data_IF_205934315641
#
_entry.id   IF_205934315641
#
_cell.length_a   1.000
_cell.length_b   1.000
_cell.length_c   1.000
_cell.angle_alpha   90.00
_cell.angle_beta   90.00
_cell.angle_gamma   90.00
#
_symmetry.space_group_name_H-M   'P 1'
#
loop_
_entity.id
_entity.type
_entity.pdbx_description
1 polymer ?
#
# COMPACT_ATOMS: atom_id res chain seq x y z
N UNK A 1 37.91 -14.68 -12.68
CA UNK A 1 37.49 -14.74 -13.91
C UNK A 1 36.03 -14.80 -13.37
N UNK A 2 34.69 -13.93 -13.89
CA UNK A 2 33.93 -14.29 -14.03
C UNK A 2 33.04 -14.57 -12.25
N UNK A 3 32.66 -13.19 -11.91
CA UNK A 3 30.75 -12.25 -12.46
C UNK A 3 30.01 -14.29 -11.84
N UNK A 4 28.84 -13.87 -10.56
CA UNK A 4 27.77 -12.72 -10.37
C UNK A 4 26.50 -13.86 -9.67
N UNK A 5 26.13 -12.80 -8.86
CA UNK A 5 24.98 -12.73 -8.41
C UNK A 5 24.55 -13.01 -7.19
N UNK A 6 24.34 -11.80 -6.22
CA UNK A 6 23.59 -11.98 -4.36
C UNK A 6 22.44 -12.24 -5.08
N UNK A 7 21.28 -12.80 -4.22
CA UNK A 7 20.04 -12.93 -4.27
C UNK A 7 19.19 -11.72 -3.94
N UNK A 8 18.37 -10.89 -4.65
CA UNK A 8 17.44 -10.00 -4.63
C UNK A 8 16.17 -10.29 -3.71
N UNK A 9 16.31 -9.97 -2.46
CA UNK A 9 15.33 -10.15 -1.67
C UNK A 9 13.79 -9.26 -2.50
N UNK A 10 13.03 -10.11 -3.01
CA UNK A 10 11.97 -9.45 -3.85
C UNK A 10 10.86 -10.00 -2.59
N UNK A 11 10.59 -9.43 -1.56
CA UNK A 11 9.66 -8.84 -0.48
C UNK A 11 7.92 -9.01 -1.36
N UNK A 12 7.53 -10.32 -2.30
CA UNK A 12 6.44 -10.59 -2.75
C UNK A 12 5.18 -10.19 -1.39
N UNK A 13 4.76 -9.63 -1.28
CA UNK A 13 3.40 -9.78 -0.47
C UNK A 13 2.42 -9.68 -1.47
N UNK A 14 1.95 -10.75 -0.66
CA UNK A 14 0.53 -11.73 -1.76
C UNK A 14 -0.60 -10.31 -1.43
N UNK A 15 -0.55 -9.82 -2.24
CA UNK A 15 -1.96 -9.15 -2.43
C UNK A 15 -3.36 -9.77 -2.84
N UNK A 16 -3.83 -9.90 -1.95
CA UNK A 16 -5.19 -10.52 -2.18
C UNK A 16 -6.37 -8.89 -2.66
N UNK A 17 -5.92 -8.62 -3.88
CA UNK A 17 -6.83 -7.39 -4.19
C UNK A 17 -8.39 -7.62 -4.12
N UNK A 18 -8.99 -7.76 -2.99
CA UNK A 18 -10.41 -7.48 -3.01
C UNK A 18 -10.73 -6.23 -4.14
N UNK A 19 -10.68 -6.61 -5.58
CA UNK A 19 -12.06 -5.56 -6.04
C UNK A 19 -13.10 -5.44 -5.96
N UNK A 20 -13.61 -4.36 -5.08
CA UNK A 20 -15.10 -4.41 -4.52
C UNK A 20 -15.43 -3.01 -5.36
N UNK A 21 -15.24 -3.52 -7.14
CA UNK A 21 -16.04 -3.01 -7.54
C UNK A 21 -17.42 -2.67 -7.62
N UNK A 22 -18.54 -1.67 -8.05
CA UNK A 22 -19.58 -0.48 -7.32
C UNK A 22 -20.74 -1.99 -7.50
N UNK A 23 -20.70 -2.78 -6.49
CA UNK A 23 -22.81 -3.48 -6.20
C UNK A 23 -23.22 -3.02 -4.72
N UNK A 24 -23.98 -2.31 -5.20
CA UNK A 24 -25.23 -1.71 -4.22
C UNK A 24 -24.85 -3.28 -3.46
N UNK A 25 -24.88 -2.63 -1.71
CA UNK A 25 -24.70 -3.46 -0.56
C UNK A 25 -25.94 -4.56 -0.58
N UNK A 26 -26.64 -5.32 -1.25
CA UNK A 26 -27.34 -6.18 -0.49
C UNK A 26 -26.86 -7.28 0.70
N UNK A 27 -27.30 -6.86 1.46
CA UNK A 27 -26.99 -7.56 2.54
C UNK A 27 -26.50 -8.67 3.04
N UNK A 28 -25.04 -9.19 2.89
CA UNK A 28 -24.41 -10.22 3.36
C UNK A 28 -24.42 -10.32 5.01
N UNK A 29 -24.94 -10.89 5.67
CA UNK A 29 -25.12 -11.33 7.33
C UNK A 29 -23.65 -11.02 7.80
N UNK A 30 -22.78 -11.32 6.79
CA UNK A 30 -21.36 -11.46 8.17
C UNK A 30 -20.28 -10.32 8.45
N UNK A 31 -20.20 -9.84 9.26
CA UNK A 31 -19.62 -8.73 9.85
C UNK A 31 -18.28 -8.34 8.93
N UNK A 32 -17.46 -7.11 8.27
CA UNK A 32 -16.66 -7.22 7.98
C UNK A 32 -15.29 -6.68 8.63
N UNK A 33 -14.55 -6.98 9.00
CA UNK A 33 -13.07 -7.03 9.81
C UNK A 33 -11.90 -6.10 9.74
N UNK A 34 -11.84 -5.75 8.88
CA UNK A 34 -10.43 -4.93 8.40
C UNK A 34 -11.33 -3.64 7.17
N UNK A 35 -10.30 -2.52 7.44
CA UNK A 35 -10.36 -1.63 6.38
C UNK A 35 -9.02 -1.67 6.18
N UNK A 36 -9.14 -0.92 4.58
CA UNK A 36 -8.00 -0.85 3.80
C UNK A 36 -7.48 0.96 3.44
N UNK A 37 -6.98 1.90 3.65
CA UNK A 37 -6.95 3.05 3.65
C UNK A 37 -5.79 3.14 1.88
N UNK A 38 -5.43 2.19 1.21
CA UNK A 38 -4.18 2.08 0.44
C UNK A 38 -3.18 2.11 0.73
N UNK A 39 -1.91 1.86 -0.16
CA UNK A 39 -0.37 2.19 0.25
C UNK A 39 0.12 3.44 0.91
N UNK A 40 1.14 3.33 1.37
CA UNK A 40 2.13 4.72 1.67
C UNK A 40 1.96 6.02 0.57
N UNK A 41 2.02 6.96 0.88
CA UNK A 41 2.30 7.86 0.12
C UNK A 41 3.23 9.11 -0.16
N UNK A 42 3.71 8.77 -1.06
CA UNK A 42 5.15 10.19 -1.10
C UNK A 42 4.66 10.65 -2.36
N UNK A 43 5.21 12.42 -1.61
CA UNK A 43 4.38 13.68 -2.48
C UNK A 43 5.27 14.34 -2.49
N UNK A 44 5.10 15.32 -3.29
CA UNK A 44 6.80 16.36 -4.03
C UNK A 44 5.87 17.84 -3.97
N UNK A 45 5.33 18.25 -2.82
CA UNK A 45 5.18 19.82 -2.55
C UNK A 45 3.52 20.05 -2.27
N UNK A 46 2.36 19.12 -2.78
CA UNK A 46 0.95 19.40 -2.85
C UNK A 46 0.11 18.45 -1.73
N UNK A 47 -0.91 19.06 -1.16
CA UNK A 47 -1.73 18.51 -0.21
C UNK A 47 -2.61 17.20 -0.99
N UNK A 48 -1.69 16.21 0.05
CA UNK A 48 -2.35 14.64 -0.18
C UNK A 48 -3.75 15.21 0.35
N UNK A 49 -5.16 14.50 -0.25
CA UNK A 49 -6.03 13.74 -0.31
C UNK A 49 -6.02 12.45 0.39
N UNK A 50 -6.28 11.94 1.49
CA UNK A 50 -6.68 10.54 1.96
C UNK A 50 -7.82 10.41 1.83
N UNK A 51 -8.67 9.19 1.38
CA UNK A 51 -10.05 8.60 0.51
C UNK A 51 -10.20 7.54 2.12
N UNK A 52 -11.04 7.49 2.67
CA UNK A 52 -11.58 6.70 3.93
C UNK A 52 -12.47 5.46 3.03
N UNK A 53 -12.01 4.54 3.58
CA UNK A 53 -13.15 3.35 2.97
C UNK A 53 -14.68 3.73 2.97
N UNK A 54 -14.80 3.23 1.79
CA UNK A 54 -16.51 3.50 1.33
C UNK A 54 -17.80 2.79 2.61
N UNK A 55 -18.88 2.63 2.91
CA UNK A 55 -19.79 1.99 3.09
C UNK A 55 -20.07 2.39 4.78
N UNK A 56 -19.14 3.08 5.14
CA UNK A 56 -19.20 3.44 6.79
C UNK A 56 -20.09 4.65 7.45
N UNK A 57 -20.54 4.88 8.34
CA UNK A 57 -21.28 5.71 8.79
C UNK A 57 -20.71 6.91 9.44
N UNK A 58 -19.72 6.49 10.25
CA UNK A 58 -18.95 7.44 10.88
C UNK A 58 -17.19 6.82 10.59
N UNK A 59 -16.79 7.95 10.71
CA UNK A 59 -15.41 8.03 10.80
C UNK A 59 -14.69 9.14 11.70
N UNK A 60 -13.29 8.60 12.23
CA UNK A 60 -12.70 9.38 12.88
C UNK A 60 -11.08 8.67 12.46
N UNK A 61 -10.40 10.40 11.88
CA UNK A 61 -9.06 10.08 11.48
C UNK A 61 -8.46 11.11 12.62
N UNK A 62 -7.13 10.96 12.79
CA UNK A 62 -5.71 11.12 13.75
C UNK A 62 -5.99 12.69 13.77
N UNK A 63 -6.64 13.39 12.95
CA UNK A 63 -6.20 14.85 12.64
C UNK A 63 -7.71 15.15 13.20
N UNK A 64 -8.35 13.92 13.95
CA UNK A 64 -10.11 14.65 14.54
C UNK A 64 -11.01 14.78 13.39
N UNK A 65 -10.98 14.47 12.25
CA UNK A 65 -12.01 14.55 11.32
C UNK A 65 -12.80 13.36 11.35
N UNK A 66 -14.16 13.61 10.93
CA UNK A 66 -15.28 12.68 10.73
C UNK A 66 -15.78 12.38 9.42
N UNK A 67 -14.65 13.04 8.47
CA UNK A 67 -15.04 13.26 6.71
C UNK A 67 -15.32 11.79 6.23
N UNK A 68 -15.36 11.48 5.13
CA UNK A 68 -15.13 10.21 4.68
C UNK A 68 -13.99 10.57 3.70
N UNK A 69 -13.07 11.65 3.70
CA UNK A 69 -11.59 12.34 3.45
C UNK A 69 -11.14 13.22 4.42
N UNK A 70 -9.94 13.30 4.31
CA UNK A 70 -8.71 14.33 4.81
C UNK A 70 -7.73 14.70 3.63
N UNK A 71 -7.73 16.42 4.04
CA UNK A 71 -6.28 16.37 3.20
C UNK A 71 -5.45 17.28 4.04
N UNK A 72 -3.66 16.44 3.92
CA UNK A 72 -2.94 16.35 4.90
C UNK A 72 -2.07 16.99 4.05
N UNK A 73 -0.93 17.76 4.93
CA UNK A 73 -0.06 18.66 4.10
C UNK A 73 1.38 18.78 4.75
N UNK A 74 1.38 17.67 5.35
CA UNK A 74 2.69 17.18 6.03
C UNK A 74 3.03 16.02 6.47
N UNK A 75 4.34 15.30 6.45
CA UNK A 75 4.43 13.82 6.49
C UNK A 75 4.40 13.41 7.41
N UNK A 76 4.10 11.87 8.02
CA UNK A 76 3.55 11.40 8.64
C UNK A 76 2.57 10.35 8.64
N UNK A 77 2.16 9.86 9.81
CA UNK A 77 0.99 8.79 9.97
C UNK A 77 0.12 9.02 10.11
N UNK A 78 -1.07 8.73 9.32
CA UNK A 78 -2.58 9.44 9.55
C UNK A 78 -3.14 7.54 9.49
N UNK A 79 -4.07 8.07 10.80
CA UNK A 79 -4.80 6.74 10.99
C UNK A 79 -6.56 6.64 10.56
N UNK A 80 -6.97 6.14 10.21
CA UNK A 80 -8.48 6.35 9.77
C UNK A 80 -9.11 5.31 10.92
N UNK A 81 -10.29 5.84 11.91
CA UNK A 81 -11.23 4.42 12.50
C UNK A 81 -12.35 4.73 11.78
N UNK A 82 -13.10 3.44 11.89
CA UNK A 82 -14.89 3.47 11.04
C UNK A 82 -15.38 2.61 12.36
N UNK A 83 -16.52 3.22 11.93
CA UNK A 83 -17.76 2.50 13.16
C UNK A 83 -18.75 1.98 12.57
N UNK A 84 -19.49 0.56 12.70
CA UNK A 84 -20.72 0.18 12.00
C UNK A 84 -20.95 -0.66 13.26
N UNK A 85 -22.81 -0.62 12.96
CA UNK A 85 -23.36 -1.95 13.77
C UNK A 85 -23.85 -3.31 12.89
N UNK A 86 -23.32 -4.35 13.64
CA UNK A 86 -23.65 -5.42 12.41
C UNK A 86 -25.21 -6.02 12.48
N UNK A 87 -26.14 -5.32 12.97
CA UNK A 87 -27.86 -5.63 13.63
C UNK A 87 -27.59 -7.00 14.02
N UNK A 88 -28.80 -7.43 14.07
CA UNK A 88 -28.68 -9.38 14.81
C UNK A 88 -27.93 -10.02 13.81
N UNK A 89 -27.05 -10.87 14.16
CA UNK A 89 -26.49 -11.36 13.23
C UNK A 89 -27.39 -13.33 13.14
N UNK A 90 -28.08 -13.35 14.07
CA UNK A 90 -28.84 -14.67 14.25
C UNK A 90 -30.50 -15.10 12.95
N UNK A 91 -30.25 -16.45 12.97
CA UNK A 91 -31.00 -16.15 11.60
C UNK A 91 -32.20 -17.07 12.56
N UNK A 92 -33.61 -16.75 12.13
CA UNK A 92 -34.52 -17.06 13.10
C UNK A 92 -34.60 -17.47 14.24
N UNK A 93 -33.78 -16.01 15.07
CA UNK A 93 -34.11 -16.10 16.32
C UNK A 93 -34.88 -15.81 16.89
N UNK A 94 -36.33 -15.42 16.47
CA UNK A 94 -37.55 -15.36 16.74
C UNK A 94 -38.56 -16.47 15.94
N UNK A 95 -37.72 -17.56 15.81
CA UNK A 95 -38.66 -18.69 15.23
C UNK A 95 -39.91 -18.44 14.42
N UNK A 96 -39.41 -17.68 14.05
CA UNK A 96 -40.47 -17.24 12.98
C UNK A 96 -41.02 -18.25 11.53
N UNK A 97 -39.72 -18.60 11.31
CA UNK A 97 -39.75 -19.86 10.17
C UNK A 97 -39.58 -21.34 11.10
N UNK A 98 -40.46 -21.00 11.81
CA UNK A 98 -40.41 -22.81 12.90
C UNK A 98 -39.67 -23.38 12.84
N UNK A 99 -39.00 -24.70 12.88
CA UNK A 99 -38.19 -25.74 13.34
C UNK A 99 -37.09 -25.59 12.02
N UNK A 100 -36.32 -24.32 12.08
CA UNK A 100 -35.38 -24.24 10.91
C UNK A 100 -34.06 -23.61 11.59
N UNK A 101 -33.01 -23.44 10.77
CA UNK A 101 -31.95 -22.36 11.76
C UNK A 101 -31.01 -23.06 12.91
N UNK A 102 -31.51 -23.68 13.64
CA UNK A 102 -30.32 -23.69 14.61
C UNK A 102 -30.54 -25.29 15.07
N UNK A 103 -29.37 -25.87 15.62
CA UNK A 103 -29.40 -26.95 16.33
C UNK A 103 -29.92 -26.99 17.63
N UNK A 104 -30.48 -28.41 18.13
CA UNK A 104 -30.55 -28.68 19.79
C UNK A 104 -30.29 -29.52 19.81
N UNK A 105 -29.76 -30.23 21.44
CA UNK A 105 -29.57 -31.72 21.72
C UNK A 105 -31.08 -32.39 21.97
N UNK A 106 -32.08 -31.43 22.13
CA UNK A 106 -33.86 -31.60 22.44
C UNK A 106 -34.03 -32.78 21.05
N UNK A 107 -35.25 -33.19 21.29
CA UNK A 107 -35.95 -34.52 20.06
C UNK A 107 -37.45 -33.46 19.73
N UNK A 108 -37.35 -33.29 18.35
CA UNK A 108 -38.43 -32.49 17.83
C UNK A 108 -39.41 -33.20 18.21
N UNK A 109 -40.62 -32.76 18.80
CA UNK A 109 -41.95 -33.27 18.92
C UNK A 109 -42.81 -32.68 19.39
N UNK A 110 -44.17 -32.39 19.28
CA UNK A 110 -45.25 -31.65 19.44
C UNK A 110 -46.45 -31.99 20.63
N UNK A 111 -45.96 -33.20 20.91
CA UNK A 111 -46.45 -33.90 21.87
C UNK A 111 -45.66 -34.03 23.55
N UNK A 112 -45.30 -32.30 24.08
CA UNK A 112 -44.24 -32.19 24.98
C UNK A 112 -44.80 -32.40 26.40
N UNK A 113 -45.16 -33.88 26.48
CA UNK A 113 -45.12 -34.52 27.86
C UNK A 113 -43.97 -35.80 28.22
N UNK A 114 -43.19 -35.83 27.24
CA UNK A 114 -41.94 -36.83 27.67
C UNK A 114 -41.11 -35.34 27.63
N UNK A 115 -40.02 -35.43 28.58
CA UNK A 115 -38.92 -35.06 28.66
C UNK A 115 -37.43 -35.07 27.85
N UNK A 116 -37.35 -34.22 27.51
CA UNK A 116 -36.15 -34.21 26.37
C UNK A 116 -36.57 -34.07 25.01
N UNK A 117 -37.94 -33.60 24.86
CA UNK A 117 -38.77 -33.40 23.68
C UNK A 117 -38.78 -31.38 23.35
N UNK A 118 -39.21 -30.84 22.15
CA UNK A 118 -38.75 -29.94 22.31
C UNK A 118 -40.28 -29.29 20.90
N UNK A 119 -40.40 -28.38 21.12
CA UNK A 119 -41.83 -28.07 19.98
C UNK A 119 -41.52 -26.33 19.56
N UNK A 120 -41.61 -25.79 18.52
CA UNK A 120 -41.86 -24.31 17.72
C UNK A 120 -43.41 -24.24 17.68
N UNK A 121 -43.80 -23.18 18.52
CA UNK A 121 -45.30 -22.69 18.20
C UNK A 121 -45.87 -21.76 18.90
N UNK A 122 -47.00 -21.35 19.37
CA UNK A 122 -47.55 -20.29 19.71
C UNK A 122 -47.74 -20.13 21.48
N UNK A 123 -48.35 -21.58 21.60
CA UNK A 123 -49.26 -21.68 22.95
C UNK A 123 -48.39 -23.23 23.48
N UNK A 124 -47.74 -22.90 25.13
CA UNK A 124 -46.94 -24.22 25.51
C UNK A 124 -48.33 -25.22 25.98
N UNK A 125 -49.50 -24.59 26.89
CA UNK A 125 -50.63 -24.99 26.81
C UNK A 125 -51.11 -26.08 25.74
N UNK A 126 -50.85 -25.77 24.71
CA UNK A 126 -51.39 -27.07 23.44
C UNK A 126 -50.60 -27.96 23.44
N UNK A 127 -49.22 -27.98 23.93
CA UNK A 127 -48.54 -29.21 23.56
C UNK A 127 -48.33 -30.00 24.82
N UNK A 128 -48.36 -29.05 26.26
CA UNK A 128 -48.22 -29.97 27.47
C UNK A 128 -49.44 -29.22 28.26
N UNK A 129 -50.40 -30.39 29.47
CA UNK A 129 -51.34 -29.94 30.07
C UNK A 129 -50.82 -28.97 31.07
N UNK A 130 -49.68 -28.98 31.66
CA UNK A 130 -48.95 -28.37 33.08
C UNK A 130 -48.03 -27.28 31.97
N UNK A 131 -48.10 -27.06 31.13
CA UNK A 131 -47.53 -25.91 30.78
C UNK A 131 -48.68 -24.59 30.72
N UNK A 132 -47.30 -23.51 30.55
CA UNK A 132 -48.28 -21.90 30.98
C UNK A 132 -46.63 -21.01 29.78
N UNK A 133 -47.64 -20.49 28.91
CA UNK A 133 -47.03 -19.33 28.09
C UNK A 133 -47.24 -18.98 26.70
N UNK A 134 -47.45 -18.19 25.90
CA UNK A 134 -47.86 -17.72 24.59
C UNK A 134 -46.86 -17.02 24.35
N UNK A 135 -46.47 -16.67 23.27
CA UNK A 135 -45.49 -16.05 22.36
C UNK A 135 -46.43 -15.15 21.62
N UNK A 136 -45.68 -13.90 21.40
CA UNK A 136 -46.43 -13.16 20.14
C UNK A 136 -46.03 -13.42 19.21
N UNK A 137 -45.62 -14.34 18.89
CA UNK A 137 -45.42 -14.96 17.87
C UNK A 137 -45.23 -17.05 18.02
N UNK A 138 -44.89 -17.36 17.17
CA UNK A 138 -44.00 -18.88 17.25
C UNK A 138 -42.41 -18.75 18.23
N UNK A 139 -42.46 -19.34 19.05
CA UNK A 139 -41.33 -19.65 19.94
C UNK A 139 -41.08 -21.03 20.46
N UNK A 140 -39.75 -21.15 21.01
CA UNK A 140 -39.17 -22.71 21.44
C UNK A 140 -39.71 -22.99 22.42
N UNK A 141 -40.22 -24.16 22.61
CA UNK A 141 -40.72 -24.88 23.55
C UNK A 141 -40.29 -26.06 24.30
N UNK A 142 -39.63 -26.36 25.54
CA UNK A 142 -39.02 -27.59 25.46
C UNK A 142 -39.67 -28.05 27.40
N UNK A 143 -40.35 -29.42 27.06
CA UNK A 143 -40.12 -30.23 27.93
C UNK A 143 -38.65 -30.67 28.28
N UNK A 144 -37.83 -30.25 29.49
CA UNK A 144 -37.23 -30.45 30.13
C UNK A 144 -36.93 -31.18 31.02
N UNK A 145 -35.81 -31.73 31.97
CA UNK A 145 -35.81 -33.10 32.65
C UNK A 145 -34.41 -32.92 33.85
N UNK A 146 -34.51 -33.67 34.62
CA UNK A 146 -33.27 -34.26 35.27
C UNK A 146 -32.19 -34.61 34.62
N UNK A 147 -32.24 -34.97 33.80
CA UNK A 147 -30.94 -35.73 32.74
C UNK A 147 -30.31 -34.61 31.86
N UNK A 148 -31.21 -33.33 32.04
CA UNK A 148 -31.00 -32.75 30.34
C UNK A 148 -29.97 -31.84 30.90
N UNK A 149 -29.26 -31.54 32.19
CA UNK A 149 -28.76 -30.22 32.94
C UNK A 149 -26.86 -30.30 31.69
N UNK A 150 -26.50 -29.38 31.04
CA UNK A 150 -25.49 -29.28 30.12
C UNK A 150 -26.04 -29.19 29.03
N UNK A 151 -27.71 -30.02 28.03
CA UNK A 151 -28.25 -29.84 26.96
C UNK A 151 -28.00 -28.27 25.99
N UNK A 152 -27.44 -28.19 25.19
CA UNK A 152 -27.39 -26.89 23.97
C UNK A 152 -29.16 -27.20 23.53
N UNK A 153 -29.24 -26.23 24.01
CA UNK A 153 -31.34 -25.54 23.65
C UNK A 153 -31.17 -25.13 21.96
N UNK A 154 -30.01 -24.44 22.27
CA UNK A 154 -30.01 -23.42 20.56
C UNK A 154 -28.72 -23.42 20.17
N UNK A 155 -28.17 -23.49 19.40
CA UNK A 155 -26.91 -22.89 18.56
C UNK A 155 -27.06 -22.38 17.11
N UNK A 156 -26.45 -21.88 17.17
CA UNK A 156 -25.58 -21.28 15.70
C UNK A 156 -23.85 -20.73 15.47
N UNK A 157 -23.84 -20.77 14.60
CA UNK A 157 -21.99 -20.28 14.49
C UNK A 157 -22.27 -19.54 13.24
N UNK A 158 -21.41 -17.94 13.82
CA UNK A 158 -21.13 -16.65 12.72
C UNK A 158 -19.95 -16.40 12.71
N UNK A 159 -19.69 -15.80 11.40
CA UNK A 159 -18.17 -14.84 11.44
C UNK A 159 -18.63 -13.83 12.58
N UNK A 160 -16.90 -13.95 13.11
CA UNK A 160 -17.08 -12.46 14.23
C UNK A 160 -15.85 -12.19 13.39
N UNK A 161 -15.37 -11.03 14.52
CA UNK A 161 -14.04 -9.94 14.18
C UNK A 161 -13.27 -9.99 15.41
N UNK A 162 -12.01 -10.20 14.98
CA UNK A 162 -11.55 -10.46 15.85
C UNK A 162 -10.68 -9.33 17.20
N UNK A 163 -10.97 -8.91 18.57
CA UNK A 163 -10.86 -8.28 19.44
C UNK A 163 -12.26 -7.63 19.71
N UNK A 164 -13.03 -7.49 18.71
CA UNK A 164 -14.70 -6.88 18.89
C UNK A 164 -15.73 -7.66 20.27
N UNK A 165 -16.58 -6.89 20.81
CA UNK A 165 -17.12 -6.86 21.56
C UNK A 165 -18.71 -6.99 20.90
N UNK A 166 -19.15 -8.53 21.45
CA UNK A 166 -20.63 -9.01 20.69
C UNK A 166 -21.81 -9.22 21.57
N UNK A 167 -22.93 -8.30 22.15
CA UNK A 167 -23.72 -8.50 22.99
C UNK A 167 -24.81 -9.74 22.33
N UNK A 168 -24.80 -10.46 23.79
CA UNK A 168 -26.02 -12.09 22.89
C UNK A 168 -26.73 -11.56 24.17
N UNK A 169 -28.39 -11.98 23.44
CA UNK A 169 -29.26 -11.25 23.99
C UNK A 169 -30.72 -12.98 23.60
N UNK A 170 -31.07 -13.35 24.66
CA UNK A 170 -32.12 -13.59 24.35
C UNK A 170 -33.51 -13.61 25.28
N UNK A 171 -34.80 -13.96 25.06
CA UNK A 171 -35.77 -14.32 26.08
C UNK A 171 -36.19 -15.09 26.69
N UNK A 172 -36.56 -15.63 27.55
CA UNK A 172 -36.63 -16.91 27.81
C UNK A 172 -38.38 -16.73 29.34
N UNK A 173 -38.72 -17.88 29.67
CA UNK A 173 -39.75 -18.07 31.00
C UNK A 173 -39.81 -19.48 31.11
N UNK A 174 -40.23 -19.76 32.35
CA UNK A 174 -40.57 -20.46 32.81
C UNK A 174 -41.84 -21.48 32.53
N UNK A 175 -41.99 -22.28 32.16
CA UNK A 175 -43.53 -22.96 31.43
C UNK A 175 -44.43 -23.78 32.83
N UNK A 176 -43.53 -24.23 33.47
CA UNK A 176 -43.91 -24.66 34.62
C UNK A 176 -43.57 -24.38 36.18
N UNK A 177 -44.81 -24.51 37.00
CA UNK A 177 -45.06 -23.60 37.93
C UNK A 177 -43.72 -24.01 39.18
N UNK A 178 -43.09 -25.06 39.12
CA UNK A 178 -42.16 -25.05 40.06
C UNK A 178 -40.88 -25.73 39.49
N UNK A 179 -39.93 -25.66 39.50
CA UNK A 179 -38.03 -25.88 39.25
C UNK A 179 -38.38 -24.84 38.37
N UNK A 180 -37.53 -23.75 38.59
CA UNK A 180 -37.29 -22.64 37.37
C UNK A 180 -35.87 -22.91 36.92
N UNK A 181 -36.10 -23.06 35.15
CA UNK A 181 -34.81 -23.10 34.45
C UNK A 181 -34.04 -22.12 34.50
N UNK A 182 -32.46 -22.87 34.72
CA UNK A 182 -31.50 -21.80 34.79
C UNK A 182 -30.69 -22.00 33.22
N UNK A 183 -30.47 -21.08 32.03
CA UNK A 183 -30.00 -20.77 30.87
C UNK A 183 -28.72 -20.01 31.59
N UNK A 184 -28.21 -20.12 30.07
CA UNK A 184 -26.91 -19.34 30.28
C UNK A 184 -26.12 -19.55 28.81
N UNK A 185 -25.25 -18.34 28.11
CA UNK A 185 -24.75 -18.37 27.16
C UNK A 185 -23.10 -19.22 27.06
N UNK A 186 -22.90 -20.31 25.87
CA UNK A 186 -21.59 -20.87 26.00
C UNK A 186 -21.14 -20.22 24.45
N UNK A 187 -19.93 -20.15 24.32
CA UNK A 187 -19.58 -19.54 22.92
C UNK A 187 -18.37 -20.34 22.71
N UNK A 188 -18.05 -21.37 21.68
CA UNK A 188 -16.61 -22.07 21.21
C UNK A 188 -16.49 -23.34 22.61
N UNK A 189 -17.24 -23.89 23.18
CA UNK A 189 -17.28 -24.79 23.99
C UNK A 189 -16.75 -24.37 25.40
N UNK A 190 -16.83 -22.78 25.93
CA UNK A 190 -16.71 -22.00 27.22
C UNK A 190 -17.56 -21.16 27.74
N UNK A 191 -17.89 -21.06 29.07
CA UNK A 191 -18.92 -20.20 29.63
C UNK A 191 -18.38 -18.82 29.52
N UNK A 192 -19.71 -18.10 28.93
CA UNK A 192 -19.15 -16.69 28.47
C UNK A 192 -20.43 -16.04 29.32
N UNK A 193 -21.06 -16.32 30.16
CA UNK A 193 -22.00 -15.80 30.80
C UNK A 193 -22.11 -16.41 32.38
N UNK A 194 -23.24 -15.56 33.76
CA UNK A 194 -23.78 -16.55 34.55
C UNK A 194 -24.32 -17.31 34.55
N UNK A 195 -25.15 -18.09 34.97
CA UNK A 195 -26.14 -18.66 35.17
C UNK A 195 -27.20 -18.26 35.21
N UNK A 196 -28.09 -17.82 34.60
CA UNK A 196 -29.48 -16.95 34.13
C UNK A 196 -30.48 -17.73 34.92
N UNK A 197 -31.18 -17.51 35.96
CA UNK A 197 -32.45 -18.15 36.43
C UNK A 197 -33.31 -17.60 36.11
N UNK A 198 -34.33 -17.89 35.34
CA UNK A 198 -35.63 -17.77 34.96
C UNK A 198 -36.81 -17.26 36.33
N UNK A 199 -37.07 -16.04 36.54
CA UNK A 199 -38.11 -16.33 37.48
C UNK A 199 -39.25 -16.55 37.60
N UNK A 200 -39.75 -17.09 38.58
CA UNK A 200 -41.03 -17.58 38.99
C UNK A 200 -42.01 -16.30 39.04
N UNK A 201 -43.44 -16.23 38.60
CA UNK A 201 -44.11 -17.66 38.37
C UNK A 201 -44.36 -18.06 36.91
N UNK A 202 -44.48 -18.78 36.44
CA UNK A 202 -44.96 -19.42 35.05
C UNK A 202 -45.26 -18.36 34.45
N UNK A 203 -45.18 -18.94 32.72
CA UNK A 203 -45.56 -17.72 31.69
C UNK A 203 -45.13 -16.67 31.53
N UNK A 204 -43.95 -15.85 32.25
CA UNK A 204 -43.60 -14.54 32.40
C UNK A 204 -42.33 -14.31 32.00
N UNK A 205 -42.00 -13.82 30.46
CA UNK A 205 -41.15 -13.34 29.53
C UNK A 205 -40.32 -12.32 30.02
N UNK A 206 -38.53 -12.96 30.49
CA UNK A 206 -37.46 -11.89 31.02
C UNK A 206 -36.73 -12.21 29.79
N UNK A 207 -36.03 -11.26 30.22
CA UNK A 207 -34.64 -10.71 28.87
C UNK A 207 -33.40 -10.77 29.89
N UNK A 208 -32.59 -11.58 28.85
CA UNK A 208 -31.30 -11.65 29.52
C UNK A 208 -30.25 -11.35 28.70
N UNK A 209 -29.03 -10.71 29.07
CA UNK A 209 -28.37 -10.29 28.21
C UNK A 209 -26.45 -10.39 28.61
N UNK A 210 -25.91 -10.35 27.86
CA UNK A 210 -24.21 -10.47 28.37
C UNK A 210 -23.40 -10.21 27.16
N UNK A 211 -22.20 -10.10 27.49
CA UNK A 211 -20.94 -9.67 26.24
C UNK A 211 -20.16 -10.64 26.17
N UNK A 212 -19.84 -11.03 25.43
CA UNK A 212 -17.86 -11.46 24.83
C UNK A 212 -17.78 -10.81 23.91
N UNK A 213 -16.33 -10.91 24.40
CA UNK A 213 -15.36 -10.36 23.33
C UNK A 213 -14.47 -11.36 22.45
N UNK A 214 -14.71 -11.44 21.26
CA UNK A 214 -13.44 -12.17 20.02
C UNK A 214 -12.25 -12.66 20.52
N UNK A 215 -11.54 -13.52 20.74
CA UNK A 215 -10.21 -13.78 21.20
C UNK A 215 -9.43 -13.08 20.08
N UNK A 216 -8.13 -12.86 20.31
CA UNK A 216 -7.08 -12.50 19.04
C UNK A 216 -7.07 -13.63 17.62
N UNK A 217 -6.87 -13.22 16.83
CA UNK A 217 -7.45 -14.26 15.79
C UNK A 217 -8.57 -14.99 15.40
N UNK A 218 -9.46 -14.94 16.07
CA UNK A 218 -11.32 -15.80 16.14
C UNK A 218 -12.12 -15.10 15.07
N UNK A 219 -12.06 -15.74 14.04
CA UNK A 219 -12.92 -15.05 13.19
C UNK A 219 -14.35 -15.69 13.09
N UNK A 220 -14.35 -16.85 13.40
CA UNK A 220 -15.40 -17.39 13.69
C UNK A 220 -15.96 -17.95 15.11
N UNK A 221 -17.20 -17.89 15.30
CA UNK A 221 -17.51 -18.70 16.61
C UNK A 221 -18.82 -19.33 16.69
N UNK A 222 -18.92 -20.39 17.35
CA UNK A 222 -20.15 -21.38 17.86
C UNK A 222 -20.81 -20.65 18.99
N UNK A 223 -22.09 -20.11 18.94
CA UNK A 223 -22.54 -19.47 19.90
C UNK A 223 -24.36 -20.51 20.62
N UNK A 224 -23.96 -20.92 21.60
CA UNK A 224 -24.78 -22.02 22.19
C UNK A 224 -25.49 -21.39 23.34
N UNK A 225 -26.90 -21.18 23.61
CA UNK A 225 -27.95 -21.61 24.93
C UNK A 225 -28.04 -22.64 25.38
N UNK A 226 -27.26 -23.19 26.95
CA UNK A 226 -27.26 -24.26 27.23
C UNK A 226 -28.01 -24.07 28.86
N UNK A 227 -29.18 -24.97 29.25
CA UNK A 227 -29.52 -25.02 30.30
C UNK A 227 -28.77 -26.16 31.03
N UNK A 228 -28.94 -25.34 32.39
CA UNK A 228 -27.54 -25.92 33.53
C UNK A 228 -28.54 -26.73 34.29
N UNK A 229 -30.28 -26.39 34.73
CA UNK A 229 -30.60 -27.23 35.80
C UNK A 229 -31.68 -27.93 35.50
N UNK A 230 -30.99 -29.16 36.28
CA UNK A 230 -31.73 -30.28 36.19
C UNK A 230 -32.60 -30.76 37.04
N UNK A 231 -33.84 -30.69 36.73
CA UNK A 231 -35.24 -30.86 37.81
C UNK A 231 -35.99 -32.08 37.42
N UNK A 232 -36.49 -32.56 38.43
CA UNK A 232 -37.39 -34.22 38.18
C UNK A 232 -39.12 -33.95 38.09
N UNK A 233 -39.36 -32.39 38.43
CA UNK A 233 -40.45 -31.62 38.07
C UNK A 233 -40.24 -29.92 37.78
N UNK A 234 -40.40 -29.67 36.88
CA UNK A 234 -40.21 -28.28 36.00
C UNK A 234 -38.61 -28.26 36.02
N UNK A 235 -38.47 -27.27 35.26
CA UNK A 235 -37.27 -26.93 34.23
C UNK A 235 -37.63 -26.54 33.02
N UNK A 236 -38.72 -26.60 32.88
CA UNK A 236 -38.78 -26.59 31.77
C UNK A 236 -39.57 -24.87 30.80
N UNK A 237 -39.19 -24.62 29.82
CA UNK A 237 -38.55 -23.32 29.51
C UNK A 237 -39.04 -22.75 28.17
N UNK A 238 -39.35 -21.91 27.85
CA UNK A 238 -40.05 -21.30 26.12
C UNK A 238 -38.53 -20.53 26.02
N UNK A 239 -38.33 -20.35 25.01
CA UNK A 239 -36.89 -19.12 24.38
C UNK A 239 -37.32 -18.39 23.15
N UNK A 240 -37.25 -17.36 23.02
CA UNK A 240 -37.48 -16.54 22.21
C UNK A 240 -36.52 -15.19 22.26
N UNK A 241 -36.61 -14.28 20.93
CA UNK A 241 -36.19 -13.35 20.59
C UNK A 241 -34.52 -13.07 20.78
N UNK A 242 -33.83 -14.55 20.14
CA UNK A 242 -32.24 -14.32 20.47
C UNK A 242 -31.57 -13.80 19.70
N UNK A 243 -30.43 -12.88 19.77
CA UNK A 243 -29.88 -11.91 19.17
C UNK A 243 -28.13 -12.00 19.35
N UNK A 244 -27.48 -11.71 19.11
CA UNK A 244 -25.97 -11.24 17.97
C UNK A 244 -26.17 -10.50 18.15
N UNK A 245 -25.45 -9.22 18.28
CA UNK A 245 -24.90 -7.94 17.16
C UNK A 245 -23.94 -7.56 18.51
N UNK A 246 -23.13 -6.59 17.38
CA UNK A 246 -21.79 -5.53 18.02
C UNK A 246 -21.98 -4.38 17.07
N UNK A 247 -21.57 -3.15 17.83
CA UNK A 247 -20.86 -2.33 17.18
C UNK A 247 -19.48 -2.52 16.96
N UNK A 248 -18.94 -2.74 15.30
CA UNK A 248 -17.57 -3.07 15.60
C UNK A 248 -16.72 -1.43 14.90
N UNK A 249 -15.41 -1.52 15.93
CA UNK A 249 -14.48 -0.24 15.45
C UNK A 249 -13.39 -0.94 14.43
N UNK A 250 -12.94 -0.32 13.95
CA UNK A 250 -12.25 -0.86 12.70
C UNK A 250 -11.26 0.15 12.75
N UNK A 251 -9.98 -0.43 12.35
CA UNK A 251 -8.66 0.82 12.32
C UNK A 251 -7.72 0.67 11.27
N UNK A 252 -7.25 1.39 10.28
CA UNK A 252 -5.92 1.75 9.61
C UNK A 252 -5.14 2.61 9.51
N UNK A 253 -3.86 2.81 9.17
CA UNK A 253 -2.99 3.37 9.09
C UNK A 253 -2.35 3.58 7.66
N UNK A 254 -2.17 5.14 7.38
CA UNK A 254 -1.46 5.40 5.99
C UNK A 254 -0.01 5.75 6.35
N UNK A 255 0.96 5.49 5.75
CA UNK A 255 2.30 6.44 5.99
C UNK A 255 2.37 7.71 5.04
N UNK A 256 2.17 9.02 4.98
CA UNK A 256 2.32 10.23 4.03
C UNK A 256 3.95 10.54 4.32
N UNK A 257 4.88 10.70 3.22
CA UNK A 257 6.23 10.87 3.00
C UNK A 257 5.91 12.14 2.27
N UNK A 258 6.77 13.13 2.24
CA UNK A 258 7.46 13.96 1.38
C UNK A 258 9.05 13.44 0.52
N UNK A 259 8.90 13.31 -0.70
CA UNK A 259 9.63 13.06 -1.50
C UNK A 259 10.52 14.99 -1.28
N UNK A 260 11.35 15.83 -0.44
CA UNK A 260 11.79 16.22 -0.71
C UNK A 260 13.62 16.09 -1.72
N UNK A 261 13.30 16.77 -3.03
CA UNK A 261 14.38 16.90 -3.71
C UNK A 261 15.11 17.89 -2.99
N UNK A 262 16.47 17.91 -2.57
CA UNK A 262 16.78 18.98 -1.65
C UNK A 262 16.97 20.52 -2.07
N UNK A 263 17.24 20.08 -3.79
CA UNK A 263 18.01 21.30 -4.24
C UNK A 263 16.97 21.03 -6.09
N UNK A 264 16.13 22.05 -6.13
CA UNK A 264 15.74 22.13 -7.54
C UNK A 264 16.64 22.56 -8.75
N UNK A 265 17.33 22.06 -9.24
CA UNK A 265 18.40 22.37 -10.26
C UNK A 265 17.46 22.97 -11.52
N UNK A 266 17.76 24.05 -11.58
CA UNK A 266 17.01 24.98 -12.88
C UNK A 266 18.34 24.75 -14.45
N UNK A 267 19.21 24.64 -13.93
CA UNK A 267 20.20 24.09 -15.43
C UNK A 267 21.59 24.22 -14.92
N UNK A 268 22.30 23.52 -15.65
CA UNK A 268 24.09 22.89 -15.63
C UNK A 268 24.19 23.14 -16.70
N UNK A 269 25.30 24.33 -17.25
CA UNK A 269 26.00 24.59 -18.62
C UNK A 269 27.31 24.60 -18.57
N UNK A 270 28.15 24.71 -19.77
CA UNK A 270 29.21 25.48 -19.37
C UNK A 270 30.08 25.19 -20.83
N UNK A 271 31.06 26.19 -20.67
CA UNK A 271 31.65 26.51 -22.49
C UNK A 271 33.15 26.44 -22.26
N UNK A 272 33.76 25.92 -23.28
CA UNK A 272 35.22 25.62 -23.25
C UNK A 272 36.00 27.08 -24.15
N UNK A 273 36.25 27.77 -22.89
CA UNK A 273 36.49 29.13 -23.50
C UNK A 273 38.42 29.30 -22.97
N UNK A 274 39.29 29.67 -23.86
CA UNK A 274 41.02 29.88 -23.77
C UNK A 274 41.69 28.41 -23.14
N UNK A 275 41.49 27.22 -23.79
CA UNK A 275 41.39 25.99 -22.91
C UNK A 275 40.99 25.68 -21.49
N UNK A 276 40.27 26.48 -21.06
CA UNK A 276 39.98 26.06 -19.52
C UNK A 276 38.17 25.86 -19.61
N UNK A 277 37.42 24.84 -19.14
CA UNK A 277 35.95 24.75 -18.75
C UNK A 277 35.75 25.66 -17.79
N UNK A 278 34.10 26.19 -18.19
CA UNK A 278 33.72 27.51 -17.16
C UNK A 278 32.76 26.74 -17.04
N UNK A 279 31.89 26.43 -16.05
CA UNK A 279 30.40 25.47 -15.75
C UNK A 279 29.83 26.95 -14.74
N UNK A 280 28.60 26.76 -14.67
CA UNK A 280 27.70 27.30 -14.81
C UNK A 280 26.31 26.93 -14.25
N UNK A 281 25.69 27.02 -13.13
CA UNK A 281 24.36 26.06 -12.73
C UNK A 281 23.46 27.33 -12.20
N UNK A 282 22.15 27.12 -12.26
CA UNK A 282 21.46 27.96 -10.96
C UNK A 282 19.93 26.31 -10.63
N UNK A 283 19.81 26.75 -9.09
CA UNK A 283 19.03 26.33 -8.33
C UNK A 283 17.89 27.14 -8.57
N UNK A 284 16.47 26.47 -8.29
CA UNK A 284 15.06 27.43 -8.40
C UNK A 284 15.25 27.32 -6.50
N UNK A 285 15.43 26.44 -6.04
CA UNK A 285 15.08 26.23 -4.15
C UNK A 285 16.14 25.51 -3.84
N UNK A 286 16.58 26.06 -2.65
CA UNK A 286 17.71 25.33 -1.73
C UNK A 286 16.88 24.93 -0.21
N UNK A 287 16.98 23.77 0.71
CA UNK A 287 17.02 23.12 1.18
C UNK A 287 17.98 22.09 2.32
N UNK A 288 18.32 23.13 3.35
CA UNK A 288 19.95 21.76 4.15
C UNK A 288 20.93 22.00 2.64
N UNK A 289 20.79 22.61 1.80
CA UNK A 289 22.10 22.28 0.88
C UNK A 289 23.51 22.85 1.68
N UNK A 290 24.13 21.99 1.68
CA UNK A 290 25.74 22.00 2.38
C UNK A 290 26.57 22.77 1.32
N UNK A 291 27.40 22.01 0.23
CA UNK A 291 27.90 22.47 -0.59
C UNK A 291 27.43 21.02 -1.92
N UNK A 292 28.12 22.15 -3.32
CA UNK A 292 28.28 21.08 -4.52
C UNK A 292 29.52 20.68 -4.45
N UNK A 293 29.76 19.04 -4.68
CA UNK A 293 30.95 19.29 -5.74
C UNK A 293 31.05 19.19 -7.11
N UNK A 294 32.00 19.64 -8.02
CA UNK A 294 32.02 19.80 -9.18
C UNK A 294 32.98 18.54 -9.82
N UNK A 295 32.32 17.90 -10.33
CA UNK A 295 33.55 16.24 -10.67
C UNK A 295 33.76 16.02 -12.39
N UNK A 296 34.90 15.80 -12.35
CA UNK A 296 35.53 15.39 -14.12
C UNK A 296 35.13 13.90 -14.12
N UNK A 297 35.24 13.62 -15.59
CA UNK A 297 35.42 12.77 -15.72
C UNK A 297 36.30 12.33 -17.40
N UNK A 298 36.71 11.76 -17.37
CA UNK A 298 37.04 11.44 -19.07
C UNK A 298 36.07 9.97 -19.84
N UNK A 299 36.06 9.07 -19.08
CA UNK A 299 35.17 7.93 -19.31
C UNK A 299 33.71 7.80 -18.70
N UNK A 300 33.34 8.57 -17.75
CA UNK A 300 31.84 8.40 -16.96
C UNK A 300 32.16 7.27 -16.47
N UNK A 301 33.26 6.96 -16.13
CA UNK A 301 33.35 5.61 -14.77
C UNK A 301 34.48 6.61 -13.43
N UNK A 302 35.27 6.97 -13.93
CA UNK A 302 36.33 7.37 -12.92
C UNK A 302 35.78 9.06 -12.52
N UNK A 303 35.40 9.27 -12.02
CA UNK A 303 35.08 10.55 -11.11
C UNK A 303 36.09 11.91 -10.44
N UNK A 304 37.09 12.84 -10.86
CA UNK A 304 38.10 13.58 -10.10
C UNK A 304 36.86 14.56 -9.60
N UNK A 305 37.21 15.14 -8.18
CA UNK A 305 36.55 16.20 -7.59
C UNK A 305 37.28 17.31 -8.21
N UNK A 306 37.11 18.49 -9.12
CA UNK A 306 37.62 19.56 -9.18
C UNK A 306 37.68 20.96 -8.66
N UNK A 307 36.01 20.82 -8.13
CA UNK A 307 35.94 22.21 -7.13
C UNK A 307 34.68 21.88 -5.77
N UNK A 308 34.55 22.28 -4.95
CA UNK A 308 33.67 22.29 -4.06
C UNK A 308 33.03 23.83 -4.38
N UNK A 309 31.79 24.18 -3.74
CA UNK A 309 31.48 25.09 -3.98
C UNK A 309 29.97 25.11 -2.90
N UNK A 310 30.36 25.80 -1.72
CA UNK A 310 29.36 26.30 -0.76
C UNK A 310 27.79 26.01 -0.98
N UNK A 311 27.12 25.38 -0.69
CA UNK A 311 25.65 25.79 -1.13
C UNK A 311 24.77 27.25 -0.31
N UNK A 312 23.50 27.44 -0.35
CA UNK A 312 22.85 28.41 -0.13
C UNK A 312 22.30 27.81 1.40
N UNK A 313 22.84 27.11 1.86
CA UNK A 313 22.20 25.96 3.25
C UNK A 313 20.36 26.07 3.07
N UNK A 314 19.09 27.32 2.63
CA UNK A 314 18.32 27.60 2.90
C UNK A 314 17.92 28.94 1.69
N UNK A 315 17.08 28.15 0.98
CA UNK A 315 16.50 29.09 -0.20
C UNK A 315 15.75 29.15 -0.73
N UNK A 316 14.13 29.77 -1.17
CA UNK A 316 13.73 29.98 -1.93
C UNK A 316 13.79 30.98 -2.75
N UNK A 317 14.58 31.26 -3.81
CA UNK A 317 15.10 32.19 -4.51
C UNK A 317 16.24 31.85 -5.27
N UNK A 318 16.27 32.13 -6.54
CA UNK A 318 17.22 31.66 -7.51
C UNK A 318 18.62 31.64 -7.18
N UNK A 319 19.98 31.06 -7.18
CA UNK A 319 21.52 31.10 -7.12
C UNK A 319 21.86 30.82 -8.29
N UNK A 320 22.90 31.22 -8.24
CA UNK A 320 23.43 31.32 -9.35
C UNK A 320 25.30 30.77 -8.51
N UNK A 321 25.80 29.55 -9.72
CA UNK A 321 26.71 29.26 -9.15
C UNK A 321 28.00 28.83 -10.33
N UNK A 322 28.63 29.31 -10.07
CA UNK A 322 30.30 28.56 -11.15
C UNK A 322 31.14 28.16 -10.76
N UNK A 323 31.87 27.29 -11.38
CA UNK A 323 33.08 26.57 -11.51
C UNK A 323 34.74 26.76 -12.65
N UNK A 324 35.61 26.84 -12.19
CA UNK A 324 36.45 26.65 -12.99
C UNK A 324 37.54 25.51 -13.24
N UNK A 325 37.80 24.44 -14.53
CA UNK A 325 38.42 23.51 -14.41
C UNK A 325 39.62 24.60 -15.62
N UNK A 326 40.68 24.52 -14.62
CA UNK A 326 42.01 25.25 -15.30
C UNK A 326 42.62 24.58 -16.11
N UNK A 327 42.74 22.65 -16.11
CA UNK A 327 43.36 22.15 -16.20
C UNK A 327 42.46 20.97 -16.74
N UNK A 328 41.63 21.29 -17.91
CA UNK A 328 40.89 20.00 -18.87
C UNK A 328 41.79 19.03 -19.22
N UNK A 329 41.20 17.94 -19.39
CA UNK A 329 41.78 16.29 -20.07
C UNK A 329 41.66 16.83 -21.45
N UNK A 330 42.79 16.54 -22.47
CA UNK A 330 42.83 16.47 -23.61
C UNK A 330 41.30 15.41 -24.47
N UNK A 331 40.51 16.12 -25.34
CA UNK A 331 39.44 15.10 -25.51
C UNK A 331 38.38 15.46 -24.79
N UNK A 332 37.20 15.15 -24.95
CA UNK A 332 36.02 15.34 -24.26
C UNK A 332 36.07 15.18 -23.21
N UNK A 333 35.58 16.19 -21.99
CA UNK A 333 35.35 15.71 -20.80
C UNK A 333 33.90 16.24 -20.50
N UNK A 334 33.74 15.56 -19.49
CA UNK A 334 32.18 14.79 -18.78
C UNK A 334 32.39 15.65 -17.24
N UNK A 335 31.45 16.66 -17.15
CA UNK A 335 31.20 17.31 -15.90
C UNK A 335 29.81 16.40 -15.21
N UNK A 336 29.86 17.16 -13.75
CA UNK A 336 28.62 16.47 -13.09
C UNK A 336 28.63 17.27 -12.07
N UNK A 337 27.73 17.45 -11.19
CA UNK A 337 27.76 18.20 -10.02
C UNK A 337 27.08 17.38 -9.07
N UNK A 338 27.52 17.01 -7.93
CA UNK A 338 27.36 16.24 -6.56
C UNK A 338 26.81 17.07 -5.28
N UNK A 339 25.74 17.13 -5.42
CA UNK A 339 25.18 17.87 -4.36
C UNK A 339 25.17 17.37 -3.17
N UNK A 340 25.01 17.77 -2.09
CA UNK A 340 24.86 16.89 -0.29
C UNK A 340 24.67 18.28 0.38
N UNK A 341 23.77 17.60 0.84
CA UNK A 341 23.28 18.39 2.56
C UNK A 341 23.87 17.90 3.51
N UNK A 342 22.85 19.01 4.44
CA UNK A 342 23.67 19.32 5.89
C UNK A 342 23.69 18.01 6.65
N UNK A 343 22.46 17.30 6.07
CA UNK A 343 22.44 15.99 6.73
C UNK A 343 22.91 14.81 6.53
N UNK A 344 24.06 14.88 5.07
CA UNK A 344 24.82 13.74 4.50
C UNK A 344 23.98 13.36 3.55
N UNK A 345 22.50 13.52 2.91
CA UNK A 345 22.05 13.41 1.58
C UNK A 345 22.62 14.02 0.30
N UNK A 346 22.23 13.02 -0.38
CA UNK A 346 22.99 13.18 -1.69
C UNK A 346 22.49 13.22 -2.99
N UNK A 347 22.15 14.56 -4.14
CA UNK A 347 21.89 14.11 -5.40
C UNK A 347 22.94 14.56 -6.55
N UNK A 348 22.31 13.96 -7.66
CA UNK A 348 23.50 14.37 -8.80
C UNK A 348 22.45 14.72 -10.10
N UNK A 349 23.02 15.59 -10.23
CA UNK A 349 22.96 16.20 -11.89
C UNK A 349 22.87 15.69 -12.76
N UNK A 350 22.24 16.06 -14.53
CA UNK A 350 22.51 15.61 -15.40
C UNK A 350 23.99 15.50 -15.71
N UNK A 351 24.66 14.82 -16.60
CA UNK A 351 26.24 14.67 -16.98
C UNK A 351 26.52 15.80 -18.53
N UNK A 352 27.01 17.03 -17.74
CA UNK A 352 27.50 18.23 -18.82
C UNK A 352 28.82 17.18 -19.93
N UNK A 353 29.04 17.57 -21.33
CA UNK A 353 30.14 17.30 -21.65
C UNK A 353 30.78 18.44 -22.83
N UNK A 354 31.98 18.98 -22.54
CA UNK A 354 32.71 20.09 -23.11
C UNK A 354 34.20 19.39 -23.69
N UNK A 355 34.41 19.35 -25.01
CA UNK A 355 34.92 19.24 -25.59
C UNK A 355 36.72 20.63 -25.78
N UNK A 356 37.79 19.47 -25.63
CA UNK A 356 38.62 20.06 -25.25
C UNK A 356 39.82 19.70 -26.39
N UNK A 357 39.50 18.90 -27.24
CA UNK A 357 40.55 18.45 -28.50
C UNK A 357 41.17 20.16 -29.51
N UNK A 358 40.60 21.06 -29.33
CA UNK A 358 41.24 22.30 -29.29
C UNK A 358 41.98 22.11 -31.05
N UNK A 359 41.09 20.99 -31.88
CA UNK A 359 41.73 20.61 -33.27
C UNK A 359 40.09 20.35 -33.92
N UNK A 360 40.10 21.08 -35.26
CA UNK A 360 38.77 21.25 -35.90
C UNK A 360 39.62 20.37 -37.42
N UNK A 361 38.84 19.68 -38.33
CA UNK A 361 39.04 19.55 -39.88
C UNK A 361 38.09 20.55 -40.39
N UNK A 362 38.46 20.73 -41.19
CA UNK A 362 38.08 22.38 -42.12
C UNK A 362 38.61 21.76 -43.40
N UNK A 363 37.50 22.40 -44.03
CA UNK A 363 38.36 23.13 -46.16
C UNK A 363 37.83 24.40 -45.88
N UNK A 364 38.53 25.12 -46.45
CA UNK A 364 38.84 26.47 -46.90
C UNK A 364 38.18 26.85 -48.05
N UNK A 365 37.30 25.71 -48.62
CA UNK A 365 36.12 25.93 -49.41
C UNK A 365 35.15 25.72 -49.81
N UNK A 366 34.51 25.39 -50.65
CA UNK A 366 32.89 24.20 -50.40
C UNK A 366 33.52 22.59 -50.48
N UNK A 367 32.44 21.66 -49.41
CA UNK A 367 31.96 20.45 -49.70
C UNK A 367 30.90 20.30 -50.73
N UNK A 368 30.79 19.60 -51.81
CA UNK A 368 32.04 18.88 -52.29
C UNK A 368 32.94 19.95 -53.06
N UNK A 369 34.46 19.26 -52.67
CA UNK A 369 35.86 19.97 -53.38
C UNK A 369 36.18 19.69 -54.70
N UNK A 370 37.05 20.33 -54.93
CA UNK A 370 37.98 19.78 -56.35
C UNK A 370 38.99 18.66 -56.05
N UNK A 371 39.22 17.77 -56.50
CA UNK A 371 40.30 16.63 -56.01
C UNK A 371 41.74 17.52 -55.96
N UNK A 372 42.19 17.04 -55.04
CA UNK A 372 43.62 17.60 -54.51
C UNK A 372 42.99 18.46 -53.86
N UNK A 373 42.41 19.62 -53.75
CA UNK A 373 41.99 20.53 -52.38
C UNK A 373 42.33 19.88 -51.09
N UNK A 374 43.37 20.91 -50.62
CA UNK A 374 43.76 20.60 -49.38
C UNK A 374 42.97 20.71 -48.31
N UNK A 375 42.91 19.64 -47.46
CA UNK A 375 41.99 19.78 -46.47
C UNK A 375 42.73 20.26 -44.67
N UNK A 376 42.82 21.01 -43.89
CA UNK A 376 43.50 21.31 -43.16
C UNK A 376 42.53 21.10 -41.76
N UNK A 377 43.61 20.78 -40.76
CA UNK A 377 43.44 20.71 -39.81
C UNK A 377 44.81 21.66 -38.32
N UNK A 378 43.78 22.79 -37.36
CA UNK A 378 44.93 23.01 -36.63
C UNK A 378 44.92 22.66 -35.46
N UNK A 379 46.18 22.55 -34.64
CA UNK A 379 46.85 21.72 -33.32
C UNK A 379 47.91 20.65 -33.66
N UNK A 380 48.36 19.93 -32.83
CA UNK A 380 48.75 18.90 -32.43
C UNK A 380 48.34 17.71 -32.55
N UNK A 381 48.28 16.66 -33.48
CA UNK A 381 47.66 15.40 -33.38
C UNK A 381 48.98 14.09 -33.52
N UNK A 382 48.31 13.14 -33.02
CA UNK A 382 48.85 11.98 -32.80
C UNK A 382 48.92 10.83 -34.15
N UNK A 383 47.52 10.67 -34.55
CA UNK A 383 47.31 10.19 -36.33
C UNK A 383 46.62 11.23 -36.55
N UNK A 384 46.24 10.25 -37.99
CA UNK A 384 45.55 10.59 -39.36
C UNK A 384 45.50 9.49 -40.02
N UNK A 385 44.37 9.85 -40.39
CA UNK A 385 43.84 8.65 -41.49
C UNK A 385 42.60 8.83 -42.44
N UNK A 386 42.90 8.66 -43.27
CA UNK A 386 41.94 9.20 -44.36
C UNK A 386 41.25 7.31 -45.17
N UNK A 387 40.38 7.30 -45.19
CA UNK A 387 39.42 6.01 -45.47
C UNK A 387 38.69 6.12 -46.74
N UNK A 388 38.33 5.46 -47.63
CA UNK A 388 36.74 5.73 -48.24
C UNK A 388 35.39 4.69 -47.33
N UNK A 389 34.22 4.55 -48.16
CA UNK A 389 33.38 4.62 -47.29
C UNK A 389 33.24 3.23 -46.71
N UNK A 390 34.28 2.36 -47.78
CA UNK A 390 34.04 0.91 -47.31
C UNK A 390 35.72 0.46 -46.70
N UNK A 391 35.94 1.54 -45.52
CA UNK A 391 37.50 1.32 -44.74
C UNK A 391 38.66 1.45 -45.53
N UNK A 392 38.85 1.26 -46.88
CA UNK A 392 40.13 1.11 -47.13
C UNK A 392 40.72 2.41 -47.01
N UNK A 393 42.37 1.92 -46.96
CA UNK A 393 42.87 3.16 -46.55
C UNK A 393 43.28 3.97 -48.06
N UNK A 394 42.93 5.43 -47.93
CA UNK A 394 43.36 6.37 -48.74
C UNK A 394 44.80 6.71 -48.73
N UNK A 395 45.99 6.47 -49.71
CA UNK A 395 46.94 7.50 -49.91
C UNK A 395 47.14 9.01 -50.12
N UNK A 396 47.14 9.95 -49.26
CA UNK A 396 47.24 11.40 -49.19
C UNK A 396 48.71 11.94 -48.77
N UNK A 397 48.81 13.14 -49.34
CA UNK A 397 50.09 14.04 -49.34
C UNK A 397 49.63 15.13 -47.90
N UNK A 398 51.01 15.43 -47.37
CA UNK A 398 50.89 16.55 -46.26
C UNK A 398 51.57 17.26 -46.42
N UNK A 399 51.09 18.26 -46.17
CA UNK A 399 52.09 19.75 -45.72
C UNK A 399 51.85 20.29 -45.20
N UNK A 400 52.34 20.60 -43.71
CA UNK A 400 52.49 21.08 -42.62
C UNK A 400 50.93 20.43 -42.14
N UNK A 401 50.12 21.42 -41.34
CA UNK A 401 48.83 21.41 -41.42
C UNK A 401 47.47 21.06 -42.17
N UNK A 402 48.15 20.53 -43.10
CA UNK A 402 47.12 20.58 -44.26
C UNK A 402 47.32 18.78 -45.29
N UNK A 403 46.28 18.17 -45.63
CA UNK A 403 46.63 17.33 -45.88
C UNK A 403 46.11 17.23 -47.30
N UNK A 404 46.03 16.63 -48.69
CA UNK A 404 45.53 16.24 -49.89
C UNK A 404 45.16 15.19 -50.41
N UNK A 405 44.14 14.55 -50.78
CA UNK A 405 44.19 13.35 -51.50
C UNK A 405 43.88 13.49 -52.94
N UNK A 406 44.93 13.03 -53.31
CA UNK A 406 45.11 12.91 -55.25
C UNK A 406 44.34 11.70 -55.58
N UNK A 407 43.48 10.77 -55.03
CA UNK A 407 42.71 9.92 -55.77
C UNK A 407 41.66 10.29 -56.17
N UNK A 408 41.02 9.36 -57.01
CA UNK A 408 40.29 10.24 -58.03
C UNK A 408 38.53 10.40 -57.32
N UNK A 409 37.67 10.91 -58.34
CA UNK A 409 36.21 11.69 -57.65
C UNK A 409 35.82 10.37 -56.53
N UNK A 410 35.33 10.88 -55.74
CA UNK A 410 34.51 10.00 -53.95
C UNK A 410 34.62 10.58 -52.99
N UNK A 411 33.55 9.56 -52.10
CA UNK A 411 33.70 10.07 -50.77
C UNK A 411 34.77 9.54 -49.67
N UNK A 412 35.39 10.61 -49.28
CA UNK A 412 35.84 10.17 -48.09
C UNK A 412 35.88 10.81 -46.79
N UNK A 413 36.45 10.05 -45.52
CA UNK A 413 36.27 10.23 -44.14
C UNK A 413 37.96 10.37 -43.92
N UNK A 414 38.49 11.60 -43.40
CA UNK A 414 39.41 12.43 -42.24
C UNK A 414 38.90 11.81 -41.49
N UNK A 415 39.47 11.49 -40.63
CA UNK A 415 39.92 10.93 -38.92
C UNK A 415 41.41 11.81 -38.75
N UNK A 416 41.32 12.69 -37.65
CA UNK A 416 42.72 12.76 -37.05
C UNK A 416 42.14 12.49 -35.59
N UNK A 417 43.64 12.23 -34.82
CA UNK A 417 43.09 11.37 -33.40
C UNK A 417 44.11 12.23 -32.30
N UNK A 418 43.94 12.38 -31.23
CA UNK A 418 44.92 12.87 -30.01
C UNK A 418 44.30 12.21 -29.05
N UNK A 419 45.85 11.39 -28.31
CA UNK A 419 45.03 10.25 -27.35
C UNK A 419 43.85 9.55 -27.53
N UNK A 420 43.62 9.43 -27.10
CA UNK A 420 42.24 8.52 -27.15
C UNK A 420 40.79 9.06 -28.08
N UNK A 421 40.98 10.64 -28.06
CA UNK A 421 39.92 10.91 -28.50
C UNK A 421 40.39 11.51 -30.13
N UNK A 422 39.42 11.04 -31.13
CA UNK A 422 39.22 11.50 -32.82
C UNK A 422 38.14 12.16 -32.65
N UNK A 423 38.34 13.24 -34.25
CA UNK A 423 37.78 13.69 -34.96
C UNK A 423 37.28 13.37 -36.53
N UNK A 424 36.34 13.37 -37.16
CA UNK A 424 36.19 12.77 -38.56
C UNK A 424 35.36 13.86 -39.31
N UNK A 425 35.53 13.97 -40.43
CA UNK A 425 34.94 14.83 -41.27
C UNK A 425 34.67 14.29 -42.81
N UNK A 426 33.67 14.38 -43.52
CA UNK A 426 33.31 13.86 -44.33
C UNK A 426 33.34 14.82 -45.35
N UNK A 427 34.29 14.46 -47.04
CA UNK A 427 34.57 15.25 -47.47
C UNK A 427 34.44 14.52 -49.20
N UNK A 428 33.75 15.16 -49.54
CA UNK A 428 33.12 14.73 -51.33
C UNK A 428 33.99 15.37 -51.87
N UNK A 429 34.91 14.44 -53.00
CA UNK A 429 35.83 15.26 -53.95
C UNK A 429 35.50 14.84 -55.38
N UNK A 430 35.13 16.02 -56.42
CA UNK A 430 34.44 15.99 -57.62
C UNK A 430 35.61 16.53 -58.76
#
# INVERSE_FOLDING_TARGET
MHERIGPICIAQRCTLLFLLGHLGLSASSQPFCAIDLGPDITYSGSPVQINGPAGFSNYLWSTGAGTTNITVNAPGTYTCQVTYTTGNMVTNGNFSAGNTGFSTEFNHNSALTTEGNYWIGTNAASHHPQFWGTGSGAFYMANAGWMHAGYEVWCQTHTVCPGQTYALSFRAMSLASQGAPTLRWYVNGELTSINHQTVLPQGNWQYFTTYWTAPAGTTQAGFCIEITSGHGIGNDFGLDDISISSTVVLSDEVEVLVNTLPVELLSFTGEAISGQSHLHWRTATERNNDHFRVLRSADLVQWAEIARVPGAGNSQGIKDYHAVDGAPLAGTNYYTLHQVDLDGTEAWSPVLALDHMGYELFLNGPNPAPVGMPIHFNGTIDDLRVTDLLGRHIPYSMNGNSLSIHTGVGIYVVTIQRGAAFRSMRVVLE
#
